data_IF_921214247440
#
_entry.id   IF_921214247440
#
_cell.length_a   1.000
_cell.length_b   1.000
_cell.length_c   1.000
_cell.angle_alpha   90.00
_cell.angle_beta   90.00
_cell.angle_gamma   90.00
#
_symmetry.space_group_name_H-M   'P 1'
#
loop_
_entity.id
_entity.type
_entity.pdbx_description
1 polymer ?
#
# COMPACT_ATOMS: atom_id res chain seq x y z
N UNK A 1 -20.39 4.96 -5.72
CA UNK A 1 -21.56 6.07 -4.64
C UNK A 1 -22.93 5.65 -5.01
N UNK A 2 -23.37 4.94 -6.13
CA UNK A 2 -24.72 4.56 -6.35
C UNK A 2 -25.03 3.31 -5.79
N UNK A 3 -24.11 2.13 -5.43
CA UNK A 3 -24.19 1.33 -4.79
C UNK A 3 -24.46 -0.06 -5.74
N UNK A 4 -24.88 0.40 -7.06
CA UNK A 4 -25.09 -0.38 -8.19
C UNK A 4 -24.62 -1.96 -8.27
N UNK A 5 -22.93 -1.97 -8.05
CA UNK A 5 -22.27 -3.83 -8.13
C UNK A 5 -22.83 -4.28 -6.63
N UNK A 6 -22.57 -3.68 -5.52
CA UNK A 6 -22.94 -3.99 -4.29
C UNK A 6 -24.17 -4.54 -4.48
N UNK A 7 -25.54 -3.97 -4.53
CA UNK A 7 -26.95 -4.49 -4.71
C UNK A 7 -27.04 -5.71 -6.04
N UNK A 8 -26.24 -5.46 -6.95
CA UNK A 8 -26.46 -6.34 -8.05
C UNK A 8 -25.68 -7.74 -7.66
N UNK A 9 -24.54 -7.86 -6.89
CA UNK A 9 -24.03 -8.99 -6.19
C UNK A 9 -25.26 -9.23 -5.18
N UNK A 10 -25.77 -8.45 -4.49
CA UNK A 10 -26.75 -9.36 -3.46
C UNK A 10 -28.36 -9.77 -3.33
N UNK A 11 -28.59 -8.78 -4.92
CA UNK A 11 -29.82 -9.56 -4.97
C UNK A 11 -29.75 -10.25 -6.45
N UNK A 12 -28.68 -10.68 -7.54
CA UNK A 12 -28.27 -11.21 -8.51
C UNK A 12 -28.91 -10.74 -9.80
N UNK A 13 -29.05 -11.57 -10.66
CA UNK A 13 -29.86 -10.44 -12.10
C UNK A 13 -30.79 -10.07 -11.99
N UNK A 14 -30.88 -8.78 -12.35
CA UNK A 14 -31.90 -7.66 -12.29
C UNK A 14 -32.75 -6.68 -13.65
N UNK A 15 -33.16 -6.58 -13.64
CA UNK A 15 -34.29 -5.98 -14.89
C UNK A 15 -33.17 -4.29 -14.50
N UNK A 16 -34.26 -3.76 -15.94
CA UNK A 16 -34.01 -2.32 -15.73
C UNK A 16 -34.72 -1.49 -14.69
N UNK A 17 -36.18 -2.19 -14.64
CA UNK A 17 -36.94 -1.86 -13.88
C UNK A 17 -36.26 -1.67 -11.85
N UNK A 18 -36.07 -2.87 -11.91
CA UNK A 18 -35.06 -2.98 -10.99
C UNK A 18 -33.50 -2.09 -9.77
N UNK A 19 -33.83 -2.06 -11.09
CA UNK A 19 -32.31 -0.96 -10.90
C UNK A 19 -32.38 0.33 -10.92
N UNK A 20 -33.66 1.18 -11.61
CA UNK A 20 -34.32 2.20 -11.31
C UNK A 20 -34.40 2.49 -10.14
N UNK A 21 -35.14 1.34 -8.96
CA UNK A 21 -35.28 1.62 -7.63
C UNK A 21 -34.21 1.88 -6.78
N UNK A 22 -32.68 1.97 -7.34
CA UNK A 22 -32.05 2.38 -6.30
C UNK A 22 -31.73 4.08 -7.19
N UNK A 23 -32.76 4.49 -7.17
CA UNK A 23 -32.86 6.32 -7.21
C UNK A 23 -32.50 6.65 -8.32
N UNK A 24 -32.14 6.10 -9.55
CA UNK A 24 -31.51 6.18 -11.01
C UNK A 24 -32.19 6.84 -11.69
N UNK A 25 -32.90 8.25 -12.11
CA UNK A 25 -33.37 8.60 -12.81
C UNK A 25 -33.82 7.67 -14.27
N UNK A 26 -34.89 7.65 -14.37
CA UNK A 26 -35.61 6.69 -15.22
C UNK A 26 -34.98 6.84 -16.86
N UNK A 27 -34.70 8.38 -17.29
CA UNK A 27 -34.16 8.80 -18.47
C UNK A 27 -32.59 8.21 -18.59
N UNK A 28 -31.89 7.94 -18.05
CA UNK A 28 -31.01 8.04 -17.62
C UNK A 28 -30.45 6.21 -17.93
N UNK A 29 -31.90 5.48 -16.90
CA UNK A 29 -30.81 3.99 -16.56
C UNK A 29 -30.46 3.38 -18.11
N UNK A 30 -31.40 3.53 -19.07
CA UNK A 30 -30.89 2.53 -19.96
C UNK A 30 -29.31 3.10 -20.82
N UNK A 31 -29.37 4.03 -21.07
CA UNK A 31 -27.88 4.46 -21.47
C UNK A 31 -26.70 4.46 -20.29
N UNK A 32 -27.26 4.61 -18.97
CA UNK A 32 -26.06 4.42 -17.99
C UNK A 32 -25.70 2.92 -17.98
N UNK A 33 -26.91 1.80 -18.44
CA UNK A 33 -26.83 0.36 -18.10
C UNK A 33 -26.39 -0.35 -19.16
N UNK A 34 -25.92 0.68 -20.45
CA UNK A 34 -25.78 -0.12 -21.99
C UNK A 34 -24.85 0.20 -21.39
N UNK A 35 -24.13 1.98 -21.38
CA UNK A 35 -22.80 1.92 -21.11
C UNK A 35 -21.34 1.52 -20.10
N UNK A 36 -21.73 0.83 -19.01
CA UNK A 36 -21.53 -0.11 -18.47
C UNK A 36 -21.26 -1.72 -18.92
N UNK A 37 -22.20 -2.04 -19.83
CA UNK A 37 -22.05 -3.37 -19.99
C UNK A 37 -20.95 -3.11 -21.20
N UNK A 38 -20.94 -1.76 -22.64
CA UNK A 38 -20.06 -1.43 -23.10
C UNK A 38 -18.26 -1.37 -22.82
N UNK A 39 -18.58 -0.93 -21.77
CA UNK A 39 -17.27 -1.35 -20.74
C UNK A 39 -16.84 -1.99 -20.27
N UNK A 40 -17.86 -3.61 -20.15
CA UNK A 40 -17.54 -4.83 -19.67
C UNK A 40 -17.25 -5.05 -17.99
N UNK A 41 -18.52 -3.80 -17.19
CA UNK A 41 -18.72 -3.81 -16.06
C UNK A 41 -19.66 -5.16 -15.97
N UNK A 42 -20.93 -4.78 -16.43
CA UNK A 42 -21.91 -5.71 -16.09
C UNK A 42 -22.12 -6.66 -17.47
N UNK A 43 -23.12 -7.69 -17.18
CA UNK A 43 -23.35 -8.39 -18.50
C UNK A 43 -25.07 -7.80 -18.73
N UNK A 44 -25.33 -7.83 -20.02
CA UNK A 44 -26.76 -7.01 -20.00
C UNK A 44 -27.58 -8.43 -21.80
N UNK A 45 -28.26 -9.08 -20.83
CA UNK A 45 -28.95 -10.11 -22.10
C UNK A 45 -30.40 -10.30 -21.75
N UNK A 46 -31.20 -10.48 -22.70
CA UNK A 46 -32.81 -10.74 -22.35
C UNK A 46 -33.76 -9.53 -21.16
N UNK A 47 -33.08 -8.63 -21.27
CA UNK A 47 -33.46 -7.45 -20.54
C UNK A 47 -33.08 -7.45 -18.65
N UNK A 48 -32.09 -8.04 -19.09
CA UNK A 48 -31.50 -8.66 -17.54
C UNK A 48 -30.18 -7.87 -17.08
N UNK A 49 -29.68 -7.20 -16.43
CA UNK A 49 -28.20 -7.24 -15.82
C UNK A 49 -27.55 -7.59 -14.73
N UNK A 50 -27.03 -8.65 -15.02
CA UNK A 50 -25.44 -8.80 -13.90
C UNK A 50 -24.02 -8.42 -13.82
N UNK A 51 -23.69 -8.50 -12.64
CA UNK A 51 -22.06 -7.92 -12.50
C UNK A 51 -21.50 -8.81 -13.15
N UNK A 52 -20.71 -8.60 -13.62
CA UNK A 52 -19.47 -9.88 -14.86
C UNK A 52 -18.52 -10.15 -13.34
N UNK A 53 -17.61 -11.38 -13.85
CA UNK A 53 -16.08 -11.39 -12.88
C UNK A 53 -15.34 -10.50 -12.42
N UNK A 54 -15.23 -9.54 -13.44
CA UNK A 54 -14.64 -8.66 -13.21
C UNK A 54 -15.29 -7.31 -12.18
N UNK A 55 -16.10 -7.08 -12.30
CA UNK A 55 -16.67 -6.44 -11.60
C UNK A 55 -17.18 -6.97 -10.05
N UNK A 56 -17.29 -8.57 -10.07
CA UNK A 56 -17.91 -8.89 -8.83
C UNK A 56 -16.23 -9.19 -7.64
N UNK A 57 -15.06 -9.18 -8.01
CA UNK A 57 -14.04 -8.90 -7.99
C UNK A 57 -13.61 -7.87 -7.82
N UNK A 58 -13.64 -6.75 -7.99
CA UNK A 58 -12.79 -5.68 -8.17
C UNK A 58 -13.60 -4.70 -7.78
N UNK A 59 -14.79 -4.35 -7.62
CA UNK A 59 -15.65 -2.95 -7.96
C UNK A 59 -17.26 -3.95 -6.80
N UNK A 60 -17.22 -4.76 -6.18
CA UNK A 60 -18.25 -4.85 -5.21
C UNK A 60 -17.12 -5.24 -4.07
N UNK A 61 -17.80 -3.87 -2.89
CA UNK A 61 -16.72 -3.47 -1.48
C UNK A 61 -16.56 -4.47 -0.95
N UNK A 62 -17.27 -5.83 -0.80
CA UNK A 62 -17.02 -6.67 0.20
C UNK A 62 -16.13 -7.72 -0.68
N UNK A 63 -15.70 -7.09 -1.47
CA UNK A 63 -14.82 -8.51 -2.25
C UNK A 63 -13.01 -8.40 -1.49
N UNK A 64 -12.34 -9.09 -1.16
CA UNK A 64 -11.15 -9.11 -0.96
C UNK A 64 -10.34 -8.29 -1.59
N UNK A 65 -10.51 -8.09 -2.95
CA UNK A 65 -9.18 -7.50 -3.93
C UNK A 65 -10.05 -6.28 -4.32
N UNK A 66 -11.63 -5.60 -3.99
CA UNK A 66 -11.83 -4.58 -4.27
C UNK A 66 -11.10 -3.28 -4.22
N UNK A 67 -11.32 -2.20 -5.35
CA UNK A 67 -9.92 -1.43 -5.64
C UNK A 67 -11.51 -0.16 -6.01
N UNK A 68 -12.12 -0.09 -5.54
CA UNK A 68 -13.30 1.24 -5.56
C UNK A 68 -12.76 2.18 -4.72
N UNK A 69 -12.01 2.33 -3.43
CA UNK A 69 -11.19 3.77 -3.23
C UNK A 69 -10.13 3.97 -3.83
N UNK A 70 -8.97 3.23 -4.44
CA UNK A 70 -7.98 3.53 -5.31
C UNK A 70 -9.00 4.66 -6.58
N UNK A 71 -9.93 3.94 -7.38
CA UNK A 71 -10.23 4.41 -8.43
C UNK A 71 -10.78 5.74 -7.80
N UNK A 72 -11.58 5.76 -6.56
CA UNK A 72 -12.06 6.84 -6.07
C UNK A 72 -11.40 8.45 -5.94
N UNK A 73 -10.17 7.78 -5.39
CA UNK A 73 -8.97 8.87 -5.07
C UNK A 73 -8.52 8.96 -6.01
N UNK A 74 -8.23 8.39 -7.21
CA UNK A 74 -7.78 8.74 -8.70
C UNK A 74 -8.76 9.95 -9.18
N UNK A 75 -10.23 9.94 -8.90
CA UNK A 75 -10.88 10.76 -9.72
C UNK A 75 -11.48 11.91 -8.67
N UNK A 76 -10.79 12.56 -7.39
CA UNK A 76 -10.98 13.64 -6.88
C UNK A 76 -10.67 14.80 -7.61
N UNK A 77 -11.21 16.10 -7.59
CA UNK A 77 -11.43 17.25 -8.12
C UNK A 77 -10.09 17.50 -7.28
N UNK A 78 -9.44 17.46 -6.23
CA UNK A 78 -8.61 17.64 -5.58
C UNK A 78 -6.87 17.14 -5.74
N UNK A 79 -7.19 15.79 -6.87
CA UNK A 79 -5.87 15.52 -7.07
C UNK A 79 -5.16 16.33 -7.89
N UNK A 80 -3.71 16.22 -7.79
CA UNK A 80 -2.44 16.63 -8.63
C UNK A 80 -2.94 16.53 -10.29
N UNK A 81 -3.82 15.98 -11.14
CA UNK A 81 -4.08 15.38 -11.93
C UNK A 81 -4.99 16.27 -12.32
N UNK A 82 -6.05 17.10 -11.78
CA UNK A 82 -7.11 18.13 -11.93
C UNK A 82 -6.45 19.14 -12.62
N UNK A 83 -5.34 19.59 -12.00
CA UNK A 83 -4.35 20.98 -12.00
C UNK A 83 -2.85 20.70 -12.67
N UNK A 84 -2.99 19.53 -13.71
CA UNK A 84 -1.87 19.46 -13.81
C UNK A 84 -0.97 20.06 -14.61
N UNK A 85 -1.35 21.06 -15.53
CA UNK A 85 -0.84 21.86 -15.93
C UNK A 85 0.10 23.03 -14.72
N UNK A 86 -0.74 23.15 -14.01
CA UNK A 86 -0.29 24.00 -12.99
C UNK A 86 0.87 23.82 -12.10
N UNK A 87 0.70 22.19 -11.75
CA UNK A 87 1.32 21.05 -11.14
C UNK A 87 2.63 21.23 -11.73
N UNK A 88 2.60 20.85 -12.92
CA UNK A 88 4.06 20.74 -13.92
C UNK A 88 4.95 21.80 -13.86
N UNK A 89 4.32 23.39 -13.82
CA UNK A 89 4.73 24.33 -13.59
C UNK A 89 5.77 24.78 -12.41
N UNK A 90 4.76 24.45 -11.33
CA UNK A 90 5.03 25.16 -9.92
C UNK A 90 5.39 24.06 -9.42
N UNK A 91 5.28 23.25 -9.28
CA UNK A 91 5.68 22.13 -8.60
C UNK A 91 3.83 21.38 -7.40
N UNK A 92 4.30 20.34 -6.80
CA UNK A 92 3.46 20.10 -6.12
C UNK A 92 3.87 21.34 -4.67
N UNK A 93 2.55 22.09 -4.39
CA UNK A 93 3.36 23.12 -2.59
C UNK A 93 2.95 21.82 -1.34
N UNK A 94 4.43 22.10 -0.91
CA UNK A 94 4.51 20.71 0.16
C UNK A 94 4.00 21.85 1.65
N UNK A 95 3.20 21.69 2.03
CA UNK A 95 2.80 22.15 3.43
C UNK A 95 4.09 21.95 4.37
N UNK A 96 4.43 22.66 4.77
CA UNK A 96 6.09 22.53 5.81
C UNK A 96 5.90 21.41 7.05
N UNK A 97 4.77 20.74 7.38
CA UNK A 97 3.99 19.72 8.07
C UNK A 97 3.12 18.97 7.00
N UNK A 98 3.76 17.99 6.19
CA UNK A 98 3.18 16.85 4.84
C UNK A 98 1.54 16.45 5.84
N UNK A 99 0.37 16.51 4.64
CA UNK A 99 -0.59 16.37 4.48
C UNK A 99 -0.10 14.63 5.48
N UNK A 100 -1.10 14.64 6.77
CA UNK A 100 -1.41 13.89 7.57
C UNK A 100 -2.32 12.70 6.55
N UNK A 101 -1.73 11.04 6.44
CA UNK A 101 -2.59 10.47 5.40
C UNK A 101 -4.20 10.52 5.69
N UNK A 102 -4.97 10.19 5.24
CA UNK A 102 -6.54 10.24 5.63
C UNK A 102 -6.55 8.66 5.45
N UNK A 103 -7.88 8.38 6.48
CA UNK A 103 -8.32 6.69 6.29
C UNK A 103 -8.33 6.44 4.63
N UNK A 104 -9.02 7.29 3.79
CA UNK A 104 -9.48 7.47 2.38
C UNK A 104 -8.20 7.18 1.60
N UNK A 105 -7.14 7.98 2.16
CA UNK A 105 -5.71 7.96 1.20
C UNK A 105 -5.15 6.10 1.38
N UNK A 106 -5.46 5.92 2.70
CA UNK A 106 -4.65 4.64 3.18
C UNK A 106 -5.45 3.38 2.82
N UNK A 107 -6.63 3.36 2.85
CA UNK A 107 -7.55 2.39 2.04
C UNK A 107 -6.85 2.50 0.44
N UNK A 108 -7.09 3.49 -0.33
CA UNK A 108 -6.37 3.42 -1.98
C UNK A 108 -4.99 2.72 -1.46
N UNK A 109 -4.24 3.16 -0.80
CA UNK A 109 -2.90 2.19 -0.61
C UNK A 109 -2.54 1.39 -0.19
N UNK A 110 -3.76 0.46 0.48
CA UNK A 110 -4.65 -0.85 0.57
C UNK A 110 -4.48 -1.65 -0.38
N UNK A 111 -5.23 -1.51 -0.90
CA UNK A 111 -5.62 -1.78 -2.59
C UNK A 111 -4.93 -1.65 -3.59
N UNK A 112 -3.75 -0.82 -3.80
CA UNK A 112 -3.03 -1.18 -4.53
C UNK A 112 -2.11 -2.18 -4.24
N UNK A 113 -1.64 -2.40 -2.90
CA UNK A 113 -0.55 -3.04 -2.63
C UNK A 113 -0.84 -4.62 -2.60
N UNK A 114 -2.28 -4.79 -2.43
CA UNK A 114 -2.75 -6.07 -2.52
C UNK A 114 -3.05 -6.73 -4.41
N UNK A 115 -2.61 -5.62 -4.88
CA UNK A 115 -2.21 -5.73 -6.43
C UNK A 115 -1.24 -6.94 -6.96
N UNK A 116 -0.62 -7.43 -6.44
CA UNK A 116 1.04 -7.74 -6.70
C UNK A 116 1.71 -7.85 -5.46
N UNK A 117 2.28 -6.15 -5.51
CA UNK A 117 3.39 -5.74 -4.35
C UNK A 117 3.92 -6.43 -3.51
N UNK A 118 2.19 -6.85 -2.31
CA UNK A 118 2.06 -7.55 -1.23
C UNK A 118 2.80 -8.98 -1.21
N UNK A 119 2.00 -10.08 -2.24
CA UNK A 119 2.28 -11.17 -2.46
C UNK A 119 3.76 -11.31 -2.70
N UNK A 120 4.46 -10.48 -3.36
CA UNK A 120 5.86 -10.66 -4.04
C UNK A 120 6.53 -10.52 -2.83
N UNK A 121 6.52 -9.18 -2.06
CA UNK A 121 7.46 -8.44 -1.33
C UNK A 121 7.30 -10.28 0.05
N UNK A 122 6.06 -10.29 0.67
CA UNK A 122 5.84 -11.29 1.67
C UNK A 122 6.88 -13.18 0.83
N UNK A 123 7.13 -13.29 -0.37
CA UNK A 123 7.29 -14.26 -0.83
C UNK A 123 8.64 -13.86 -1.07
N UNK A 124 9.33 -12.63 -1.01
CA UNK A 124 10.78 -12.80 -0.99
C UNK A 124 11.05 -12.99 0.34
N UNK A 125 10.42 -12.36 1.25
CA UNK A 125 10.84 -12.13 2.91
C UNK A 125 10.75 -13.58 3.72
N UNK A 126 9.72 -14.80 3.14
CA UNK A 126 9.49 -15.73 3.33
C UNK A 126 10.63 -16.81 2.72
N UNK A 127 12.12 -16.47 1.86
CA UNK A 127 12.98 -17.06 1.08
C UNK A 127 14.13 -16.84 2.23
N UNK A 128 14.13 -15.59 3.03
CA UNK A 128 15.54 -15.40 4.12
C UNK A 128 14.68 -16.32 5.15
N UNK A 129 16.51 -16.89 5.61
CA UNK A 129 16.16 -18.02 7.00
C UNK A 129 15.09 -17.20 7.90
N UNK A 130 16.48 -16.38 8.68
CA UNK A 130 16.12 -15.61 9.68
C UNK A 130 14.46 -14.92 9.66
N UNK A 131 13.73 -15.14 8.78
CA UNK A 131 12.03 -15.34 8.55
C UNK A 131 11.53 -16.32 9.86
N UNK A 132 11.97 -17.46 9.03
CA UNK A 132 11.01 -18.49 9.83
C UNK A 132 11.64 -18.36 10.83
N UNK A 133 12.65 -18.33 12.08
CA UNK A 133 13.02 -18.15 13.49
C UNK A 133 12.44 -17.34 14.24
N UNK A 134 11.94 -15.80 13.26
CA UNK A 134 11.29 -15.05 14.06
C UNK A 134 9.92 -15.19 14.73
N UNK A 135 9.71 -14.24 15.95
CA UNK A 135 8.52 -14.71 16.52
C UNK A 135 8.17 -13.38 17.32
N UNK A 136 8.99 -12.17 16.80
CA UNK A 136 7.99 -10.74 17.27
C UNK A 136 8.86 -10.57 16.01
N UNK A 137 7.96 -9.38 15.54
CA UNK A 137 7.93 -8.42 13.95
C UNK A 137 7.23 -6.86 14.53
N UNK A 138 8.21 -6.07 14.09
CA UNK A 138 7.86 -4.36 13.73
C UNK A 138 7.48 -3.90 12.60
N UNK A 139 6.21 -3.21 12.35
CA UNK A 139 5.92 -2.83 10.95
C UNK A 139 5.94 -1.13 11.30
N UNK A 140 6.84 -0.08 10.82
CA UNK A 140 7.26 0.79 11.21
C UNK A 140 6.64 1.64 9.91
N UNK A 141 5.84 2.33 10.55
CA UNK A 141 5.04 3.27 9.34
C UNK A 141 3.76 2.15 8.17
N UNK A 142 3.66 0.76 8.71
CA UNK A 142 2.89 -0.46 8.26
C UNK A 142 1.47 0.35 7.69
N UNK A 143 0.68 1.80 8.61
CA UNK A 143 -0.51 2.57 7.73
C UNK A 143 -1.21 1.06 7.76
N UNK A 144 -2.12 0.59 6.54
CA UNK A 144 -3.23 -0.04 6.73
C UNK A 144 -2.77 -1.84 7.19
N UNK A 145 -1.48 -2.00 7.61
CA UNK A 145 -0.94 -3.39 8.60
C UNK A 145 -0.91 -4.49 7.56
N UNK A 146 -1.62 -4.29 6.13
CA UNK A 146 -1.13 -5.18 5.58
C UNK A 146 0.48 -6.65 5.60
N UNK A 147 1.16 -5.63 5.58
CA UNK A 147 2.34 -6.59 5.27
C UNK A 147 2.86 -7.07 6.63
N UNK A 148 2.47 -6.57 7.94
CA UNK A 148 2.54 -7.35 9.42
C UNK A 148 1.40 -8.40 9.30
N UNK A 149 -0.04 -8.16 8.59
CA UNK A 149 -1.13 -9.44 8.63
C UNK A 149 -0.43 -10.58 7.27
N UNK A 150 -0.04 -9.92 6.51
CA UNK A 150 0.74 -11.04 5.37
C UNK A 150 1.39 -12.17 6.00
N UNK A 151 2.57 -11.34 6.56
CA UNK A 151 3.95 -11.68 7.34
C UNK A 151 3.20 -12.80 8.13
N UNK A 152 2.50 -12.58 9.11
CA UNK A 152 1.94 -13.06 10.15
C UNK A 152 1.21 -14.55 9.82
N UNK A 153 0.45 -14.10 8.39
CA UNK A 153 -0.59 -15.75 8.01
C UNK A 153 0.74 -16.48 7.53
N UNK A 154 1.80 -16.27 7.01
CA UNK A 154 3.13 -17.19 5.94
C UNK A 154 3.60 -17.52 7.65
N UNK A 155 3.83 -16.49 8.80
CA UNK A 155 4.53 -17.48 9.56
C UNK A 155 3.87 -17.52 10.94
N UNK A 156 3.44 -18.59 11.09
CA UNK A 156 2.67 -19.06 11.84
C UNK A 156 3.00 -18.39 13.50
N UNK A 157 4.39 -18.49 13.63
CA UNK A 157 4.98 -18.30 15.47
C UNK A 157 5.19 -16.41 15.01
N UNK A 158 4.99 -16.59 14.19
CA UNK A 158 5.15 -14.96 14.63
C UNK A 158 4.20 -13.88 14.89
N UNK A 159 4.28 -13.04 15.91
CA UNK A 159 3.67 -12.00 16.36
C UNK A 159 3.73 -10.52 15.94
N UNK A 160 2.97 -9.60 15.44
CA UNK A 160 3.64 -8.34 14.68
C UNK A 160 2.96 -6.81 15.84
N UNK A 161 3.70 -6.19 15.94
CA UNK A 161 3.06 -4.71 16.41
C UNK A 161 3.01 -3.93 15.17
N UNK A 162 1.87 -3.23 14.46
CA UNK A 162 2.39 -2.08 13.51
C UNK A 162 2.34 -0.59 14.05
N UNK A 163 3.82 0.22 14.25
CA UNK A 163 3.69 1.15 14.99
C UNK A 163 3.37 2.55 13.83
N UNK A 164 2.50 3.46 14.06
CA UNK A 164 1.95 4.28 12.74
C UNK A 164 1.43 5.40 13.76
N UNK A 165 1.27 6.73 13.03
CA UNK A 165 0.61 7.95 14.02
C UNK A 165 -0.67 7.64 14.40
N UNK A 166 -1.21 8.11 15.38
CA UNK A 166 -2.49 7.81 16.53
C UNK A 166 -3.56 7.90 15.45
N UNK A 167 -3.68 8.72 14.66
CA UNK A 167 -4.58 8.18 13.87
C UNK A 167 -4.68 7.80 12.59
N UNK A 168 -3.49 6.88 13.02
CA UNK A 168 -3.93 5.74 11.36
C UNK A 168 -3.77 4.54 12.20
N UNK A 169 -3.64 4.30 13.35
CA UNK A 169 -4.41 3.11 13.91
C UNK A 169 -5.65 3.13 13.92
N UNK A 170 -6.86 3.52 14.04
CA UNK A 170 -7.76 3.23 14.01
C UNK A 170 -8.26 2.18 13.07
N UNK A 171 -7.51 2.66 11.79
CA UNK A 171 -7.55 2.16 10.08
C UNK A 171 -6.81 0.35 10.15
N UNK A 172 -6.09 0.72 10.62
CA UNK A 172 -4.97 -0.87 11.10
C UNK A 172 -5.94 -1.76 11.58
N UNK A 173 -6.43 -0.90 12.93
CA UNK A 173 -7.28 -2.17 14.00
C UNK A 173 -7.90 -2.71 12.29
N UNK A 174 -8.68 -1.81 12.05
CA UNK A 174 -10.26 -2.31 11.11
C UNK A 174 -9.38 -3.64 10.23
N UNK A 175 -8.53 -3.56 9.78
CA UNK A 175 -7.42 -4.36 8.75
C UNK A 175 -7.44 -5.54 9.37
N UNK A 176 -6.73 -5.62 10.49
CA UNK A 176 -6.44 -6.23 11.25
C UNK A 176 -7.89 -7.85 11.89
N UNK A 177 -8.73 -7.00 12.38
CA UNK A 177 -10.10 -7.19 12.39
C UNK A 177 -10.87 -7.87 11.33
N UNK A 178 -10.79 -7.15 10.06
CA UNK A 178 -11.01 -7.50 8.74
C UNK A 178 -10.29 -8.95 8.37
N UNK A 179 -9.26 -8.97 8.61
CA UNK A 179 -8.42 -10.75 8.57
C UNK A 179 -8.06 -11.54 9.44
N UNK A 180 -8.85 -11.11 10.30
CA UNK A 180 -9.01 -12.16 11.46
C UNK A 180 -7.73 -12.34 12.64
N UNK A 181 -6.76 -11.20 12.48
CA UNK A 181 -5.63 -11.60 13.30
C UNK A 181 -5.29 -10.47 14.32
N UNK A 182 -6.27 -10.21 14.99
CA UNK A 182 -6.30 -9.93 16.69
C UNK A 182 -5.52 -10.47 17.58
N UNK A 183 -5.32 -12.08 17.44
CA UNK A 183 -4.35 -12.37 18.15
C UNK A 183 -3.50 -12.40 18.34
N UNK A 184 -2.66 -12.15 17.39
CA UNK A 184 -1.45 -11.84 16.45
C UNK A 184 -0.65 -10.27 16.03
N UNK A 185 -1.41 -9.83 15.73
CA UNK A 185 -0.99 -8.71 15.13
C UNK A 185 -1.90 -7.57 15.97
N UNK A 186 -1.10 -6.32 16.47
CA UNK A 186 -1.64 -5.19 17.08
C UNK A 186 -0.98 -3.81 16.70
N UNK A 187 -1.81 -2.83 16.78
CA UNK A 187 -1.46 -1.57 16.23
C UNK A 187 -1.03 -0.46 17.48
N UNK A 188 -0.08 0.01 17.20
CA UNK A 188 0.55 0.90 18.25
C UNK A 188 0.59 2.24 18.02
N UNK A 189 0.31 3.42 17.99
CA UNK A 189 0.29 4.69 17.56
C UNK A 189 1.98 5.80 18.45
N UNK A 190 2.18 6.18 17.26
CA UNK A 190 3.67 7.12 17.89
C UNK A 190 4.15 7.53 16.79
N UNK A 191 4.74 8.39 16.67
CA UNK A 191 6.15 8.99 15.79
C UNK A 191 7.07 8.67 15.92
N UNK A 192 7.81 7.85 14.85
CA UNK A 192 9.23 7.14 14.68
C UNK A 192 9.90 8.49 14.86
N UNK A 193 10.16 9.09 14.79
CA UNK A 193 11.03 10.82 15.12
C UNK A 193 11.13 11.28 16.44
N UNK A 194 10.33 10.82 17.52
CA UNK A 194 10.06 11.23 18.69
C UNK A 194 9.95 10.10 19.30
N UNK A 195 8.83 8.85 19.50
CA UNK A 195 8.82 8.22 20.07
C UNK A 195 9.16 7.10 20.48
N UNK A 196 9.60 5.91 21.02
CA UNK A 196 10.28 4.51 21.32
C UNK A 196 9.15 4.30 20.61
N UNK A 197 9.80 3.08 19.51
CA UNK A 197 9.41 1.93 18.83
C UNK A 197 9.16 0.76 19.59
N UNK A 198 9.98 0.57 20.48
CA UNK A 198 10.05 -0.88 21.18
C UNK A 198 11.47 -1.27 20.65
N UNK A 199 11.78 -2.31 21.23
CA UNK A 199 13.37 -3.08 21.35
C UNK A 199 12.90 -4.80 21.28
N UNK A 200 13.67 -5.28 20.65
CA UNK A 200 14.24 -6.55 20.92
C UNK A 200 13.60 -7.58 19.78
N UNK A 201 12.81 -6.60 18.59
CA UNK A 201 12.27 -7.67 17.50
C UNK A 201 13.15 -8.63 16.98
N UNK A 202 12.80 -9.32 16.39
CA UNK A 202 13.23 -10.38 15.30
C UNK A 202 13.25 -9.73 13.76
N UNK A 203 12.28 -9.37 13.69
CA UNK A 203 12.02 -8.96 12.24
C UNK A 203 11.87 -7.39 12.21
N UNK A 204 11.85 -6.11 11.70
CA UNK A 204 11.59 -5.32 11.55
C UNK A 204 11.27 -5.02 9.90
N UNK A 205 10.04 -4.73 9.66
CA UNK A 205 10.19 -4.22 7.98
C UNK A 205 9.37 -2.43 7.99
N UNK A 206 9.92 -1.86 7.03
CA UNK A 206 9.79 -0.33 7.00
C UNK A 206 9.63 -0.44 5.60
N UNK A 207 8.06 0.09 4.88
CA UNK A 207 7.25 -0.16 3.43
C UNK A 207 7.27 1.33 3.01
N UNK A 208 7.99 1.47 2.12
CA UNK A 208 7.36 3.36 1.48
C UNK A 208 7.37 4.51 2.66
N UNK A 209 8.04 4.21 3.50
CA UNK A 209 8.24 5.15 4.80
C UNK A 209 9.75 6.05 4.20
N UNK A 210 10.15 5.69 3.95
CA UNK A 210 11.46 6.15 4.28
C UNK A 210 11.76 7.72 3.10
N UNK A 211 10.81 7.56 2.02
CA UNK A 211 10.91 8.90 1.45
C UNK A 211 10.85 10.30 1.77
N UNK A 212 9.76 10.23 3.24
CA UNK A 212 9.90 11.25 4.19
C UNK A 212 10.74 11.79 4.95
N UNK A 213 11.79 11.15 4.59
CA UNK A 213 13.07 11.34 5.52
C UNK A 213 14.54 11.27 4.83
N UNK A 214 14.47 11.75 3.77
CA UNK A 214 15.30 11.89 3.26
C UNK A 214 16.51 12.10 3.52
N UNK A 215 16.66 13.15 4.50
CA UNK A 215 17.85 14.34 4.79
C UNK A 215 17.66 13.59 6.03
N UNK A 216 17.03 12.82 6.82
CA UNK A 216 17.26 12.27 8.24
C UNK A 216 17.19 10.66 8.24
N UNK A 217 17.57 9.90 6.90
CA UNK A 217 17.74 8.61 6.74
C UNK A 217 18.86 7.77 7.88
N UNK A 218 19.96 8.97 8.04
CA UNK A 218 20.30 7.60 9.25
C UNK A 218 20.02 8.02 10.56
N UNK A 219 19.34 8.98 10.98
CA UNK A 219 18.31 9.42 12.50
C UNK A 219 17.64 8.14 12.50
N UNK A 220 16.67 7.87 11.53
CA UNK A 220 15.46 7.37 11.60
C UNK A 220 16.35 5.62 11.46
N UNK A 221 16.88 5.34 10.24
CA UNK A 221 17.48 3.78 10.38
C UNK A 221 18.13 3.44 11.66
N UNK A 222 19.21 4.41 12.41
CA UNK A 222 19.61 4.28 13.57
C UNK A 222 18.25 3.85 14.73
N UNK A 223 17.77 4.76 14.45
CA UNK A 223 16.49 3.84 16.00
C UNK A 223 15.43 2.85 15.30
N UNK A 224 15.46 2.61 14.09
CA UNK A 224 15.04 1.46 13.65
C UNK A 224 16.07 -0.06 14.47
N UNK A 225 17.47 0.69 13.70
CA UNK A 225 18.35 -0.72 14.27
C UNK A 225 18.69 -0.96 16.10
N UNK A 226 18.46 0.38 16.60
CA UNK A 226 18.49 -0.04 18.09
C UNK A 226 16.74 -0.32 18.51
N UNK A 227 15.99 -0.55 17.62
CA UNK A 227 14.81 -1.70 18.04
C UNK A 227 14.80 -3.20 17.74
N UNK A 228 15.44 -3.23 16.65
CA UNK A 228 16.00 -5.04 16.66
C UNK A 228 16.95 -5.54 17.00
N UNK A 229 16.46 -6.73 17.61
CA UNK A 229 17.65 -7.49 18.25
C UNK A 229 18.59 -8.34 17.54
N UNK A 230 19.78 -8.25 18.39
CA UNK A 230 20.82 -8.67 17.65
C UNK A 230 21.02 -10.18 16.65
N UNK A 231 21.47 -9.95 15.59
CA UNK A 231 21.45 -10.64 14.65
C UNK A 231 19.83 -10.97 13.76
N UNK A 232 18.77 -9.90 14.14
CA UNK A 232 17.59 -9.48 13.61
C UNK A 232 17.53 -9.60 12.18
N UNK A 233 16.27 -9.67 11.50
CA UNK A 233 16.36 -9.42 10.29
C UNK A 233 15.16 -7.54 10.19
N UNK A 234 16.56 -6.92 9.25
CA UNK A 234 15.83 -5.66 8.72
C UNK A 234 14.94 -6.03 7.43
N UNK A 235 13.99 -5.60 7.20
CA UNK A 235 13.24 -5.50 5.83
C UNK A 235 13.09 -3.91 5.32
N UNK A 236 13.64 -3.57 4.28
CA UNK A 236 12.84 -2.63 3.66
C UNK A 236 12.21 -2.32 2.11
N UNK A 237 11.25 -2.28 1.59
CA UNK A 237 10.78 -2.00 0.42
C UNK A 237 10.85 -0.46 0.24
N UNK A 238 10.60 -0.24 -0.69
CA UNK A 238 11.27 1.30 -1.00
C UNK A 238 11.08 1.35 -3.06
N UNK A 239 10.70 2.12 -3.36
CA UNK A 239 10.98 2.89 -4.64
C UNK A 239 12.35 3.49 -5.14
N UNK A 240 13.46 3.33 -5.92
CA UNK A 240 14.17 4.08 -6.53
C UNK A 240 14.34 4.54 -7.97
N UNK A 241 15.20 5.06 -8.43
CA UNK A 241 15.33 5.53 -9.34
C UNK A 241 16.09 4.44 -10.23
N UNK A 242 15.94 3.93 -11.38
CA UNK A 242 16.21 2.71 -12.04
C UNK A 242 17.77 3.48 -12.39
N UNK A 243 18.66 2.61 -12.47
CA UNK A 243 20.55 2.87 -12.69
C UNK A 243 20.91 4.23 -13.54
N UNK A 244 19.81 3.93 -14.77
CA UNK A 244 20.61 4.84 -15.26
C UNK A 244 19.51 6.41 -15.46
N UNK A 245 18.78 6.35 -14.22
CA UNK A 245 17.46 7.29 -14.13
C UNK A 245 17.13 7.22 -15.43
N UNK A 246 15.69 6.61 -16.03
CA UNK A 246 14.88 6.53 -17.47
C UNK A 246 14.10 5.89 -16.49
N UNK A 247 13.05 5.69 -17.50
CA UNK A 247 11.58 5.19 -17.16
C UNK A 247 11.57 4.23 -18.32
N UNK A 248 11.25 3.40 -17.91
CA UNK A 248 10.70 2.34 -18.60
C UNK A 248 9.44 2.44 -19.67
N UNK A 249 9.86 2.22 -21.44
CA UNK A 249 8.47 1.88 -21.99
C UNK A 249 7.17 1.85 -21.24
N UNK A 250 5.93 2.61 -21.17
CA UNK A 250 4.98 2.25 -21.02
C UNK A 250 4.84 2.50 -19.55
N UNK A 251 5.70 2.78 -18.79
CA UNK A 251 5.40 3.13 -16.71
C UNK A 251 5.35 4.92 -16.58
N UNK A 252 5.27 5.43 -18.41
CA UNK A 252 5.31 7.15 -18.09
C UNK A 252 4.62 7.56 -17.24
N UNK A 253 3.16 7.16 -17.16
CA UNK A 253 1.77 7.44 -16.44
C UNK A 253 2.42 7.31 -15.05
N UNK A 254 2.36 6.00 -14.87
CA UNK A 254 2.56 5.41 -13.37
C UNK A 254 3.51 6.61 -12.38
N UNK A 255 4.59 6.10 -14.00
CA UNK A 255 5.86 7.23 -12.67
C UNK A 255 5.34 8.76 -12.95
N UNK A 256 4.75 9.52 -13.18
CA UNK A 256 4.09 10.68 -13.36
C UNK A 256 3.07 10.68 -11.97
N UNK A 257 2.04 9.75 -11.98
CA UNK A 257 1.11 9.32 -10.88
C UNK A 257 2.16 9.50 -9.67
N UNK A 258 2.75 8.83 -9.80
CA UNK A 258 3.88 8.56 -8.89
C UNK A 258 4.40 10.00 -7.69
N UNK A 259 5.22 10.82 -8.78
CA UNK A 259 5.60 11.97 -9.22
C UNK A 259 4.59 13.13 -8.45
N UNK A 260 3.28 13.03 -8.87
CA UNK A 260 2.36 14.21 -8.37
C UNK A 260 1.73 13.62 -7.06
N UNK A 261 1.74 12.54 -6.67
CA UNK A 261 1.52 11.81 -5.54
C UNK A 261 2.35 11.72 -4.01
N UNK A 262 3.94 11.68 -4.29
CA UNK A 262 4.55 11.87 -3.61
C UNK A 262 5.46 12.88 -3.08
N UNK A 263 4.90 13.92 -4.38
CA UNK A 263 5.90 15.19 -4.18
C UNK A 263 7.52 15.43 -4.25
N UNK A 264 7.66 14.59 -4.54
CA UNK A 264 9.17 13.62 -4.87
C UNK A 264 9.79 12.49 -5.31
N UNK A 265 10.91 12.53 -5.86
CA UNK A 265 11.37 11.50 -6.35
C UNK A 265 11.36 10.52 -5.24
N UNK A 266 11.54 9.11 -5.82
CA UNK A 266 11.79 8.00 -4.95
C UNK A 266 13.44 8.45 -3.90
N UNK A 267 13.51 7.55 -3.15
CA UNK A 267 14.90 6.99 -2.43
C UNK A 267 16.35 6.96 -4.27
N UNK A 268 16.74 8.10 -3.98
CA UNK A 268 17.52 8.37 -5.49
C UNK A 268 18.08 6.50 -5.84
N UNK A 269 19.42 5.97 -4.96
CA UNK A 269 19.65 4.70 -5.64
C UNK A 269 20.08 4.12 -4.59
N UNK A 270 19.75 2.57 -4.82
CA UNK A 270 19.76 1.60 -3.81
C UNK A 270 21.15 2.10 -2.82
N UNK A 271 22.22 2.28 -3.56
CA UNK A 271 23.99 2.03 -3.24
C UNK A 271 23.64 3.03 -2.15
N UNK A 272 22.79 4.17 -2.10
CA UNK A 272 22.91 5.06 -0.97
C UNK A 272 22.54 4.71 0.44
N UNK A 273 21.05 3.61 0.37
CA UNK A 273 20.92 3.15 1.03
C UNK A 273 21.67 1.78 1.57
N UNK A 274 22.23 0.68 0.68
CA UNK A 274 23.13 0.50 1.23
C UNK A 274 24.17 0.82 2.34
N UNK A 275 24.97 2.07 1.43
CA UNK A 275 26.25 2.60 2.42
C UNK A 275 25.57 2.90 3.31
N UNK A 276 24.51 3.66 4.13
CA UNK A 276 23.77 3.90 4.93
C UNK A 276 23.61 2.71 6.27
N UNK A 277 23.28 1.28 5.58
CA UNK A 277 22.82 -0.09 6.18
C UNK A 277 24.35 -0.59 6.79
N UNK A 278 25.55 -0.09 5.85
CA UNK A 278 26.70 -0.57 6.11
C UNK A 278 27.33 -0.20 6.87
N UNK A 279 27.32 1.53 7.21
CA UNK A 279 27.53 2.21 8.20
C UNK A 279 27.32 2.10 9.58
N UNK A 280 25.18 1.55 9.74
CA UNK A 280 24.80 1.02 10.75
C UNK A 280 25.28 -0.23 11.40
N UNK A 281 26.34 -0.97 10.53
CA UNK A 281 26.53 -2.28 11.35
C UNK A 281 25.78 -3.28 10.51
N UNK A 282 24.88 -3.14 9.07
CA UNK A 282 24.35 -4.40 9.27
C UNK A 282 25.46 -5.49 8.07
N UNK A 283 25.07 -6.42 8.50
CA UNK A 283 25.32 -7.34 7.29
C UNK A 283 24.63 -8.49 6.23
N UNK A 284 24.87 -8.98 5.87
CA UNK A 284 24.35 -10.10 5.09
C UNK A 284 23.30 -9.65 3.56
N UNK A 285 23.84 -7.84 3.73
CA UNK A 285 22.56 -7.19 3.02
C UNK A 285 22.25 -8.22 1.55
N UNK A 286 21.45 -8.45 0.82
CA UNK A 286 20.53 -8.98 0.00
C UNK A 286 19.81 -7.46 -0.74
N UNK A 287 19.35 -7.54 -2.43
CA UNK A 287 18.72 -7.01 -2.39
C UNK A 287 18.16 -7.49 -3.51
N UNK A 288 16.67 -7.25 -3.63
CA UNK A 288 15.92 -7.93 -5.03
C UNK A 288 15.14 -7.10 -5.62
N UNK A 289 15.67 -6.62 -6.83
CA UNK A 289 15.10 -5.72 -8.02
C UNK A 289 13.55 -6.19 -8.08
N UNK A 290 12.51 -4.83 -8.03
CA UNK A 290 11.20 -5.85 -9.08
C UNK A 290 10.42 -4.50 -9.59
N UNK A 291 9.66 -4.69 -10.32
CA UNK A 291 8.97 -3.88 -10.60
C UNK A 291 7.14 -3.81 -9.97
N UNK A 292 7.19 -2.39 -9.70
CA UNK A 292 5.68 -2.50 -8.93
C UNK A 292 4.45 -1.57 -9.86
N UNK A 293 3.53 -1.76 -9.56
CA UNK A 293 2.42 -0.77 -10.39
C UNK A 293 2.78 0.55 -10.08
N UNK A 294 3.95 1.54 -9.33
CA UNK A 294 4.33 2.32 -9.27
C UNK A 294 5.99 2.88 -9.46
N UNK A 295 6.65 1.82 -10.24
CA UNK A 295 7.43 2.26 -10.72
C UNK A 295 8.63 0.99 -10.26
N UNK A 296 10.46 1.38 -10.38
CA UNK A 296 11.59 0.59 -9.92
C UNK A 296 11.61 0.57 -8.33
N UNK A 297 11.22 -0.85 -7.57
CA UNK A 297 11.52 -1.32 -6.28
C UNK A 297 12.48 -2.21 -6.31
N UNK A 298 12.92 -1.70 -5.19
CA UNK A 298 13.70 -2.82 -4.07
C UNK A 298 13.67 -3.21 -2.98
N UNK A 299 13.71 -4.65 -2.68
CA UNK A 299 13.49 -5.05 -1.35
C UNK A 299 14.89 -5.18 -0.80
N UNK A 300 15.00 -4.33 0.66
CA UNK A 300 16.70 -5.33 1.01
C UNK A 300 16.17 -5.83 2.26
N UNK A 301 17.13 -7.21 2.20
CA UNK A 301 17.11 -7.90 3.38
C UNK A 301 18.28 -7.49 3.87
N UNK A 302 18.75 -7.44 5.32
CA UNK A 302 19.68 -6.99 6.29
C UNK A 302 20.07 -8.11 7.10
N UNK A 303 20.82 -7.92 8.18
CA UNK A 303 20.98 -8.75 9.08
C UNK A 303 21.44 -7.87 10.05
N UNK A 304 20.98 -7.67 11.55
CA UNK A 304 21.79 -7.02 12.75
C UNK A 304 23.20 -7.75 13.25
N UNK A 305 24.12 -6.41 12.83
CA UNK A 305 25.34 -7.46 13.10
C UNK A 305 25.15 -7.77 14.35
N UNK A 306 26.11 -9.07 15.18
CA UNK A 306 26.27 -8.80 16.61
C UNK A 306 27.18 -8.16 16.82
N UNK A 307 26.95 -7.35 17.99
CA UNK A 307 27.86 -5.67 18.66
C UNK A 307 29.00 -6.68 19.14
#
# INVERSE_FOLDING_TARGET
ELGLFDWLSEHGPATRHDVAALGINGMFTRGFLAALADMGYITFDGGVCANTRITEELLVSTSPTYQGDLILAAGRETSSWSDLAETLRNGVERPKTGPRPTHDHLRAVAQRCIRGELQHVVGLVARHPGFWDARSMLDIGGGHGLYAIALCQENPDLQACVFDLPHVVPLTREYIDRYGMDGRVSARGGDILVDDPGRGYDLIIVSHLLYKFRDRLTDVLGKVTESLAPGGLLVLNHLFCTPDCTVSPGAGVAELDRALMSAGHPLCHPQGLEAVLKRLGYTGITTFPHETGMGYGVLFCATNGEG
#
